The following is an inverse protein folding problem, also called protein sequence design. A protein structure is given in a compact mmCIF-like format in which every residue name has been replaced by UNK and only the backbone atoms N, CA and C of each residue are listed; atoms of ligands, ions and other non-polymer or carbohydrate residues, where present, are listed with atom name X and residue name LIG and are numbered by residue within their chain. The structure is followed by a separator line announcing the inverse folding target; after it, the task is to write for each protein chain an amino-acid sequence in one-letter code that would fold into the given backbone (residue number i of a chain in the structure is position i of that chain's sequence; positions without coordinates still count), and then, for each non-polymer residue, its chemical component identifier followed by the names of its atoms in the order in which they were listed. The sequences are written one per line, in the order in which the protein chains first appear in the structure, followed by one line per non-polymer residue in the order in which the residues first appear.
data_IF_865210436727
#
_entry.id   IF_865210436727
#
_cell.length_a   1.000
_cell.length_b   1.000
_cell.length_c   1.000
_cell.angle_alpha   90.00
_cell.angle_beta   90.00
_cell.angle_gamma   90.00
#
_symmetry.space_group_name_H-M   'P 1'
#
loop_
_entity.id
_entity.type
_entity.pdbx_description
1 polymer ?
#
# COMPACT_ATOMS: atom_id res chain seq x y z
N UNK A 1 -13.91 -3.80 -7.52
CA UNK A 1 -14.09 -2.12 -8.08
C UNK A 1 -12.77 -1.95 -9.06
N UNK A 2 -13.52 -1.72 -10.28
CA UNK A 2 -12.48 -0.69 -11.14
C UNK A 2 -12.80 0.62 -11.23
N UNK A 3 -12.72 1.47 -10.71
CA UNK A 3 -12.63 3.07 -10.62
C UNK A 3 -11.62 2.85 -11.62
N UNK A 4 -11.61 3.70 -12.78
CA UNK A 4 -11.04 4.34 -13.81
C UNK A 4 -9.48 4.80 -13.29
N UNK A 5 -8.52 4.30 -12.82
CA UNK A 5 -6.55 4.91 -12.41
C UNK A 5 -6.65 6.03 -13.13
N UNK A 6 -6.57 7.36 -12.87
CA UNK A 6 -5.82 8.23 -13.29
C UNK A 6 -4.41 7.43 -12.65
N UNK A 7 -3.58 6.95 -13.34
CA UNK A 7 -2.36 5.69 -13.45
C UNK A 7 -1.01 7.16 -13.20
N UNK A 8 -1.04 7.54 -11.69
CA UNK A 8 -0.34 8.30 -11.48
C UNK A 8 1.26 8.34 -11.36
N UNK A 9 2.30 8.55 -11.27
CA UNK A 9 3.49 8.35 -11.17
C UNK A 9 4.00 8.53 -9.56
N UNK A 10 4.66 7.91 -8.99
CA UNK A 10 5.25 8.36 -7.45
C UNK A 10 5.81 9.77 -7.66
N UNK A 11 6.36 9.92 -8.77
CA UNK A 11 7.22 11.29 -8.67
C UNK A 11 5.94 12.44 -8.99
N UNK A 12 5.40 12.38 -9.88
CA UNK A 12 4.15 13.25 -9.80
C UNK A 12 3.72 13.70 -8.23
N UNK A 13 3.61 12.66 -7.21
CA UNK A 13 3.25 12.81 -5.87
C UNK A 13 4.24 13.35 -4.84
N UNK A 14 4.33 14.74 -4.44
CA UNK A 14 5.26 15.44 -3.98
C UNK A 14 5.48 15.08 -2.67
N UNK A 15 4.91 14.39 -1.90
CA UNK A 15 5.39 13.51 -0.85
C UNK A 15 6.09 12.40 -0.87
N UNK A 16 5.60 11.90 -1.79
CA UNK A 16 6.30 10.71 -2.21
C UNK A 16 7.66 10.67 -2.80
N UNK A 17 7.78 12.03 -3.90
CA UNK A 17 8.78 12.09 -4.74
C UNK A 17 10.07 12.90 -3.85
N UNK A 18 9.44 13.75 -2.83
CA UNK A 18 10.77 14.00 -2.18
C UNK A 18 10.82 13.00 -0.65
N UNK A 19 10.06 11.59 -0.23
CA UNK A 19 10.60 10.80 0.26
C UNK A 19 11.30 9.63 -0.78
N UNK A 20 11.61 9.65 -1.73
CA UNK A 20 12.12 9.01 -2.91
C UNK A 20 13.60 9.83 -2.97
N UNK A 21 13.43 10.98 -2.77
CA UNK A 21 14.90 12.02 -3.13
C UNK A 21 15.63 11.89 -1.65
N UNK A 22 14.50 12.13 -0.75
CA UNK A 22 15.38 12.05 0.78
C UNK A 22 16.51 11.24 0.87
N UNK A 23 15.82 9.50 0.42
CA UNK A 23 16.67 8.49 0.68
C UNK A 23 17.39 7.66 -0.80
N UNK A 24 17.61 8.75 -1.82
CA UNK A 24 18.36 8.53 -3.06
C UNK A 24 18.05 7.55 -3.83
N UNK A 25 16.67 7.60 -3.72
CA UNK A 25 16.24 6.20 -4.59
C UNK A 25 15.43 6.75 -5.93
N UNK A 26 15.14 6.01 -6.67
CA UNK A 26 14.29 6.52 -8.38
C UNK A 26 12.77 6.40 -7.95
N UNK A 27 12.45 5.32 -7.59
CA UNK A 27 11.47 5.14 -7.30
C UNK A 27 10.90 4.71 -5.97
N UNK A 28 9.94 4.97 -5.37
CA UNK A 28 8.94 4.60 -3.88
C UNK A 28 9.28 3.02 -3.79
N UNK A 29 9.15 2.32 -4.59
CA UNK A 29 8.77 0.79 -4.66
C UNK A 29 10.40 0.23 -4.39
N UNK A 30 11.09 1.22 -4.80
CA UNK A 30 12.95 0.86 -4.13
C UNK A 30 13.08 1.59 -2.80
N UNK A 31 12.39 2.01 -2.31
CA UNK A 31 12.46 2.50 -0.96
C UNK A 31 12.01 1.26 0.29
N UNK A 32 13.36 1.22 1.01
CA UNK A 32 13.29 0.05 1.93
C UNK A 32 12.11 -0.22 2.72
N UNK A 33 12.05 0.92 3.23
CA UNK A 33 10.50 0.90 4.29
C UNK A 33 9.20 0.42 3.18
N UNK A 34 9.46 0.56 1.99
CA UNK A 34 8.28 -0.12 1.24
C UNK A 34 8.04 -1.41 1.26
N UNK A 35 9.19 -2.18 1.24
CA UNK A 35 9.38 -3.98 1.15
C UNK A 35 9.06 -4.08 2.85
N UNK A 36 9.45 -3.39 3.87
CA UNK A 36 9.13 -3.90 5.39
C UNK A 36 7.57 -3.22 5.60
N UNK A 37 6.65 -2.26 5.08
CA UNK A 37 5.18 -1.68 5.26
C UNK A 37 4.35 -2.48 3.82
N UNK A 38 4.74 -2.43 3.18
CA UNK A 38 3.99 -2.92 1.51
C UNK A 38 3.90 -4.67 1.03
N UNK A 39 5.33 -4.74 1.88
CA UNK A 39 5.34 -6.59 1.50
C UNK A 39 5.63 -7.65 2.37
N UNK A 40 6.07 -6.96 3.71
CA UNK A 40 6.29 -7.87 3.88
C UNK A 40 4.77 -8.73 4.73
N UNK A 41 4.32 -9.79 5.02
CA UNK A 41 3.11 -10.46 5.13
C UNK A 41 3.31 -10.55 6.61
N UNK A 42 4.12 -10.60 7.42
CA UNK A 42 4.12 -10.99 8.92
C UNK A 42 3.67 -9.42 9.38
N UNK A 43 4.16 -8.28 9.21
CA UNK A 43 3.72 -6.70 9.75
C UNK A 43 2.13 -6.78 8.61
N UNK A 44 2.35 -7.00 7.49
CA UNK A 44 0.58 -6.77 6.91
C UNK A 44 -0.37 -7.84 7.68
N UNK A 45 0.28 -8.94 8.11
CA UNK A 45 -0.77 -9.24 9.13
C UNK A 45 -0.98 -8.82 10.50
N UNK A 46 -0.26 -8.56 11.15
CA UNK A 46 0.28 -7.52 12.60
C UNK A 46 -1.22 -6.43 12.00
N UNK A 47 -0.75 -5.91 11.18
CA UNK A 47 -1.43 -4.65 10.98
C UNK A 47 -2.43 -4.71 10.74
N UNK A 48 -3.57 -5.96 9.76
CA UNK A 48 -4.57 -6.03 9.40
C UNK A 48 -5.44 -6.44 10.68
N UNK A 49 -4.79 -7.65 11.78
CA UNK A 49 -5.27 -7.78 13.56
C UNK A 49 -5.09 -6.35 13.87
N UNK A 50 -4.91 -5.18 14.12
CA UNK A 50 -4.60 -4.05 14.44
C UNK A 50 -5.81 -2.88 13.90
N UNK A 51 -6.16 -3.08 12.70
CA UNK A 51 -7.10 -2.78 11.89
C UNK A 51 -8.37 -3.22 12.20
N UNK A 52 -9.06 -4.94 12.41
CA UNK A 52 -10.04 -4.98 13.03
C UNK A 52 -10.39 -4.65 13.71
N UNK A 53 -9.37 -4.70 15.40
CA UNK A 53 -9.81 -4.08 16.40
C UNK A 53 -10.40 -2.29 16.52
N UNK A 54 -9.16 -1.52 15.38
CA UNK A 54 -9.70 -0.05 15.74
C UNK A 54 -10.80 0.60 14.72
N UNK A 55 -11.04 -0.08 14.07
CA UNK A 55 -11.79 -0.05 12.22
C UNK A 55 -12.34 -1.35 12.11
N UNK A 56 -13.04 -2.22 13.28
CA UNK A 56 -14.11 -3.44 12.59
C UNK A 56 -14.82 -2.93 11.47
N UNK A 57 -15.43 -2.25 11.20
CA UNK A 57 -16.32 -1.87 10.12
C UNK A 57 -15.22 -1.94 8.33
N UNK A 58 -13.97 -1.40 8.41
CA UNK A 58 -12.96 -1.47 7.72
C UNK A 58 -12.59 -3.09 6.82
N UNK A 59 -12.20 -3.99 8.22
CA UNK A 59 -11.46 -5.27 7.64
C UNK A 59 -12.49 -6.38 7.03
N UNK A 60 -13.74 -5.96 7.11
CA UNK A 60 -14.60 -6.83 6.30
C UNK A 60 -14.10 -8.58 6.41
N UNK A 61 -14.99 -9.58 6.02
CA UNK A 61 -14.43 -10.59 5.62
C UNK A 61 -13.68 -10.72 3.92
N UNK A 62 -12.27 -11.03 4.09
CA UNK A 62 -11.55 -10.89 3.17
C UNK A 62 -10.38 -12.07 2.75
N UNK A 63 -10.75 -12.78 1.50
CA UNK A 63 -9.56 -13.92 1.58
C UNK A 63 -8.40 -13.17 2.29
N UNK A 64 -7.24 -14.25 2.46
CA UNK A 64 -6.01 -14.24 2.50
C UNK A 64 -5.17 -12.77 1.61
N UNK A 65 -5.31 -13.22 0.43
CA UNK A 65 -4.94 -12.33 -0.17
C UNK A 65 -5.31 -11.03 -0.72
N UNK A 66 -6.61 -11.13 -0.61
CA UNK A 66 -6.91 -9.74 -0.78
C UNK A 66 -6.94 -8.74 0.83
N UNK A 67 -6.57 -9.41 1.98
CA UNK A 67 -6.17 -9.04 3.22
C UNK A 67 -5.12 -7.99 3.41
N UNK A 68 -4.09 -9.15 2.51
CA UNK A 68 -2.49 -8.48 2.74
C UNK A 68 -2.90 -7.41 1.64
N UNK A 69 -3.05 -7.65 0.72
CA UNK A 69 -3.34 -6.20 -0.71
C UNK A 69 -4.17 -5.14 0.08
N UNK A 70 -4.87 -4.88 0.73
CA UNK A 70 -6.11 -4.21 1.47
C UNK A 70 -5.45 -3.32 2.64
N UNK A 71 -4.10 -3.95 3.35
CA UNK A 71 -3.86 -3.46 4.27
C UNK A 71 -2.21 -2.77 4.22
N UNK A 72 -1.79 -3.41 3.04
CA UNK A 72 -0.63 -3.07 2.26
C UNK A 72 -1.08 -1.90 1.73
N UNK A 73 -2.35 -1.47 1.07
CA UNK A 73 -2.71 0.14 0.74
C UNK A 73 -3.02 0.96 1.81
N UNK A 74 -3.74 0.33 2.79
CA UNK A 74 -3.65 1.01 3.86
C UNK A 74 -2.18 1.68 4.59
N UNK A 75 -1.49 1.20 4.97
CA UNK A 75 0.22 1.40 5.16
C UNK A 75 0.71 2.04 4.70
N UNK A 76 0.64 1.92 3.28
CA UNK A 76 1.55 2.93 2.12
C UNK A 76 0.51 4.28 2.04
N UNK A 77 -1.12 4.46 2.41
CA UNK A 77 -1.26 5.77 2.51
C UNK A 77 -0.82 6.63 3.92
N UNK A 78 -0.80 5.70 5.01
CA UNK A 78 -0.49 6.19 6.11
C UNK A 78 0.97 6.34 6.00
N UNK A 79 2.13 5.67 5.73
CA UNK A 79 3.69 6.03 5.77
C UNK A 79 3.69 7.14 4.97
N UNK A 80 3.30 7.41 3.36
CA UNK A 80 2.94 8.59 3.27
C UNK A 80 2.92 10.04 3.54
N UNK A 81 2.36 10.11 4.96
CA UNK A 81 1.70 10.61 6.06
C UNK A 81 0.73 11.44 4.80
N UNK A 82 -0.18 11.19 4.25
CA UNK A 82 -1.33 11.71 3.31
C UNK A 82 -3.00 11.31 4.22
N UNK A 83 -2.96 12.27 5.31
CA UNK A 83 -4.36 12.27 5.72
C UNK A 83 -5.36 12.81 4.52
N UNK A 84 -6.17 12.10 3.88
CA UNK A 84 -7.53 12.29 3.82
C UNK A 84 -7.98 13.52 4.30
N UNK A 85 -8.09 14.53 3.95
CA UNK A 85 -8.50 15.64 3.97
C UNK A 85 -10.20 14.83 3.93
N UNK A 86 -11.28 14.64 4.32
CA UNK A 86 -12.45 14.24 4.58
C UNK A 86 -13.34 14.19 3.30
N UNK A 87 -13.14 13.26 2.54
CA UNK A 87 -13.82 13.69 0.68
C UNK A 87 -12.77 12.76 -0.10
N UNK A 88 -11.31 13.43 0.03
CA UNK A 88 -10.56 13.56 -1.28
C UNK A 88 -9.42 12.11 -1.06
N UNK A 89 -10.02 10.85 -1.78
CA UNK A 89 -9.32 9.73 -2.33
C UNK A 89 -7.84 10.37 -2.73
N UNK A 90 -6.74 9.88 -2.09
CA UNK A 90 -5.32 9.98 -2.48
C UNK A 90 -5.03 9.25 -3.35
N UNK A 91 -4.48 9.76 -4.48
CA UNK A 91 -4.08 8.44 -5.85
C UNK A 91 -2.88 7.81 -5.65
N UNK A 92 -3.30 6.33 -5.76
CA UNK A 92 -2.24 5.34 -4.81
C UNK A 92 -1.37 5.72 -6.44
N UNK A 93 -0.01 5.77 -6.46
CA UNK A 93 0.60 5.65 -7.68
C UNK A 93 1.04 3.95 -8.42
N UNK A 94 0.71 4.33 -9.36
CA UNK A 94 0.74 2.95 -10.40
C UNK A 94 2.02 1.73 -9.96
N UNK A 95 2.63 2.33 -9.99
CA UNK A 95 4.08 1.63 -9.79
C UNK A 95 3.50 0.51 -7.85
N UNK A 96 3.32 1.44 -7.11
CA UNK A 96 3.45 0.76 -5.87
C UNK A 96 1.95 -0.06 -6.10
N UNK A 97 0.97 0.28 -6.89
CA UNK A 97 0.03 -0.56 -7.15
C UNK A 97 0.17 -2.13 -7.82
N UNK A 98 1.01 -2.00 -8.78
CA UNK A 98 1.49 -3.00 -9.92
C UNK A 98 2.25 -3.43 -8.59
N UNK A 99 3.14 -3.35 -7.59
CA UNK A 99 3.96 -4.21 -7.15
C UNK A 99 3.73 -4.87 -5.91
N UNK A 100 2.65 -4.16 -5.45
CA UNK A 100 1.35 -5.22 -4.23
C UNK A 100 1.18 -5.84 -5.19
N UNK A 101 0.28 -5.88 -6.02
CA UNK A 101 -0.56 -6.61 -7.02
C UNK A 101 0.04 -7.73 -7.40
N UNK A 102 1.56 -7.77 -7.45
CA UNK A 102 2.48 -8.88 -8.02
C UNK A 102 2.62 -9.52 -6.86
N UNK A 103 2.89 -9.38 -5.70
CA UNK A 103 3.11 -9.68 -4.99
C UNK A 103 2.20 -10.89 -3.98
N UNK A 104 0.97 -10.12 -4.24
CA UNK A 104 -0.33 -11.02 -3.41
C UNK A 104 -0.55 -12.05 -4.48
N UNK A 105 -0.19 -11.94 -5.63
CA UNK A 105 -0.33 -13.19 -7.37
C UNK A 105 0.24 -14.49 -6.61
N UNK A 106 1.82 -13.60 -5.98
CA UNK A 106 3.14 -15.14 -5.65
C UNK A 106 2.78 -15.84 -5.12
N UNK A 107 2.01 -16.11 -4.11
CA UNK A 107 1.73 -16.88 -2.54
C UNK A 107 1.14 -18.09 -2.91
N UNK A 108 0.42 -18.11 -4.61
CA UNK A 108 -0.43 -19.60 -4.39
C UNK A 108 0.53 -20.86 -5.37
N UNK A 109 1.64 -20.50 -5.21
CA UNK A 109 2.83 -21.57 -6.12
C UNK A 109 3.91 -21.69 -4.74
N UNK A 110 3.95 -22.97 -3.78
CA UNK A 110 4.93 -23.02 -2.70
C UNK A 110 4.48 -23.49 -1.79
N UNK A 111 3.77 -24.89 -1.69
CA UNK A 111 4.05 -26.09 -0.70
C UNK A 111 2.89 -26.70 -0.92
#
# INVERSE_FOLDING_TARGET
MQTVKESVCCRELHNVARMCSDQGVTCVTKHPLFELYCLNTDILDLEYLKLQRLCPLDAGDRGPQERHRYTAYRQFTWWVGHKPRRGNRVPLPSCAVQRIQREGSRSTNGS
#
